data_IF_352615372182
#
_entry.id   IF_352615372182
#
_cell.length_a   1.000
_cell.length_b   1.000
_cell.length_c   1.000
_cell.angle_alpha   90.00
_cell.angle_beta   90.00
_cell.angle_gamma   90.00
#
_symmetry.space_group_name_H-M   'P 1'
#
loop_
_entity.id
_entity.type
_entity.pdbx_description
1 polymer ?
#
# COMPACT_ATOMS: atom_id res chain seq x y z
N UNK A 1 -30.69 -13.61 46.99
CA UNK A 1 -29.42 -12.64 47.08
C UNK A 1 -28.29 -13.01 48.02
N UNK A 2 -27.30 -13.90 47.52
CA UNK A 2 -26.28 -14.35 48.39
C UNK A 2 -25.29 -14.24 47.46
N UNK A 3 -24.21 -13.16 47.81
CA UNK A 3 -22.63 -13.03 47.27
C UNK A 3 -21.69 -13.69 47.98
N UNK A 4 -20.86 -14.31 46.83
CA UNK A 4 -19.85 -15.38 47.76
C UNK A 4 -18.58 -15.25 46.31
N UNK A 5 -17.51 -13.94 46.69
CA UNK A 5 -16.44 -13.96 45.63
C UNK A 5 -15.87 -14.66 46.27
N UNK A 6 -14.47 -14.88 45.07
CA UNK A 6 -13.02 -15.30 45.56
C UNK A 6 -12.48 -16.89 45.83
N UNK A 7 -12.19 -18.12 45.28
CA UNK A 7 -10.33 -18.13 44.78
C UNK A 7 -10.17 -19.17 44.09
N UNK A 8 -9.23 -19.12 43.07
CA UNK A 8 -8.07 -19.51 42.48
C UNK A 8 -8.32 -20.84 41.95
N UNK A 9 -8.22 -20.96 40.60
CA UNK A 9 -6.83 -21.23 40.06
C UNK A 9 -6.21 -21.22 38.62
N UNK A 10 -4.68 -20.91 38.80
CA UNK A 10 -4.18 -20.79 37.53
C UNK A 10 -3.84 -21.93 37.02
N UNK A 11 -4.00 -22.03 35.90
CA UNK A 11 -3.24 -23.12 35.27
C UNK A 11 -2.26 -23.11 34.68
N UNK A 12 -0.98 -22.77 34.78
CA UNK A 12 0.03 -22.66 33.84
C UNK A 12 0.81 -23.94 33.26
N UNK A 13 0.88 -24.72 32.34
CA UNK A 13 1.79 -25.55 31.57
C UNK A 13 1.17 -25.52 30.02
N UNK A 14 2.08 -25.63 29.51
CA UNK A 14 3.57 -25.74 29.14
C UNK A 14 4.08 -25.40 27.98
N UNK A 15 5.70 -25.52 28.28
CA UNK A 15 6.50 -25.72 26.63
C UNK A 15 6.35 -26.02 25.68
N UNK A 16 6.70 -25.83 24.73
CA UNK A 16 7.28 -26.54 23.77
C UNK A 16 8.10 -25.78 22.73
N UNK A 17 8.85 -25.37 21.96
CA UNK A 17 9.50 -24.63 21.01
C UNK A 17 10.02 -25.91 20.02
N UNK A 18 10.24 -24.86 18.73
CA UNK A 18 10.40 -25.40 18.06
C UNK A 18 10.63 -24.47 16.29
N UNK A 19 12.07 -23.92 16.15
CA UNK A 19 11.48 -23.08 15.01
C UNK A 19 12.14 -24.14 13.24
N UNK A 20 12.00 -24.05 12.49
CA UNK A 20 12.67 -24.53 10.81
C UNK A 20 12.54 -23.52 10.14
N UNK A 21 13.71 -22.97 10.37
CA UNK A 21 14.08 -22.14 8.95
C UNK A 21 14.53 -23.00 7.86
N UNK A 22 14.20 -23.02 6.61
CA UNK A 22 14.60 -23.36 5.41
C UNK A 22 15.01 -22.35 4.35
N UNK A 23 16.49 -22.08 4.26
CA UNK A 23 17.06 -21.03 3.44
C UNK A 23 17.93 -22.30 2.32
N UNK A 24 16.88 -22.12 1.20
CA UNK A 24 17.55 -22.52 -0.16
C UNK A 24 18.19 -21.58 -0.74
N UNK A 25 19.46 -21.77 -0.84
CA UNK A 25 20.07 -21.28 -1.93
C UNK A 25 20.22 -21.49 -3.17
N UNK A 26 20.84 -20.77 -4.04
CA UNK A 26 21.36 -21.10 -5.58
C UNK A 26 20.59 -20.89 -6.51
N UNK A 27 20.89 -20.85 -7.88
CA UNK A 27 22.41 -20.24 -8.19
C UNK A 27 22.41 -18.93 -9.01
N UNK A 28 23.43 -18.98 -8.93
CA UNK A 28 24.30 -17.41 -10.27
C UNK A 28 24.84 -18.37 -11.11
N UNK A 29 23.90 -17.48 -12.72
CA UNK A 29 25.10 -18.28 -13.99
C UNK A 29 24.82 -17.04 -14.63
N UNK A 30 26.52 -16.85 -15.04
CA UNK A 30 27.14 -15.78 -16.26
C UNK A 30 26.46 -16.21 -17.70
N UNK A 31 25.74 -14.77 -17.93
CA UNK A 31 26.24 -14.24 -19.17
C UNK A 31 27.02 -13.13 -19.57
N UNK A 32 28.47 -13.33 -19.67
CA UNK A 32 29.26 -12.29 -20.20
C UNK A 32 28.72 -12.08 -21.78
N UNK A 33 28.67 -10.28 -22.18
CA UNK A 33 28.43 -9.92 -23.20
C UNK A 33 29.03 -8.49 -23.42
N UNK A 34 30.76 -8.59 -24.07
CA UNK A 34 30.86 -7.14 -23.68
C UNK A 34 30.92 -6.23 -24.56
N UNK A 35 30.78 -4.67 -23.97
CA UNK A 35 31.56 -3.55 -25.15
C UNK A 35 30.34 -3.20 -26.17
N UNK A 36 29.54 -2.31 -26.24
CA UNK A 36 29.20 -1.40 -26.74
C UNK A 36 29.54 0.24 -26.26
N UNK A 37 30.35 1.16 -26.89
CA UNK A 37 30.32 2.98 -26.01
C UNK A 37 29.27 3.38 -26.58
N UNK A 38 28.90 4.76 -25.86
CA UNK A 38 28.36 5.32 -26.19
C UNK A 38 28.35 6.60 -25.01
N UNK A 39 29.61 7.52 -25.14
CA UNK A 39 29.85 8.67 -24.46
C UNK A 39 28.67 9.97 -24.99
N UNK A 40 28.13 9.89 -23.59
CA UNK A 40 27.32 11.35 -23.52
C UNK A 40 26.84 11.86 -22.34
N UNK A 41 28.11 12.24 -21.66
CA UNK A 41 27.99 13.45 -20.62
C UNK A 41 27.85 14.81 -21.11
N UNK A 42 26.65 15.57 -20.45
CA UNK A 42 26.95 16.71 -19.83
C UNK A 42 25.48 16.81 -18.88
N UNK A 43 25.57 17.02 -17.60
CA UNK A 43 25.14 17.89 -16.82
C UNK A 43 24.06 18.72 -16.49
N UNK A 44 22.73 18.80 -16.26
CA UNK A 44 22.76 19.62 -14.87
C UNK A 44 21.88 18.81 -13.82
N UNK A 45 21.85 18.58 -12.64
CA UNK A 45 21.45 18.39 -11.41
C UNK A 45 20.07 19.22 -11.48
N UNK A 46 19.34 18.60 -11.44
CA UNK A 46 17.50 19.51 -11.12
C UNK A 46 16.84 18.00 -10.24
N UNK A 47 16.58 18.18 -9.37
CA UNK A 47 15.37 16.70 -8.74
C UNK A 47 14.35 16.74 -9.30
N UNK A 48 14.40 15.60 -10.29
CA UNK A 48 13.35 15.37 -11.09
C UNK A 48 13.45 13.61 -10.56
N UNK A 49 12.43 13.22 -9.73
CA UNK A 49 11.83 12.18 -8.97
C UNK A 49 11.26 11.58 -10.85
N UNK A 50 11.85 11.30 -11.28
CA UNK A 50 11.31 10.74 -12.88
C UNK A 50 10.59 9.18 -12.58
N UNK A 51 9.09 9.11 -12.56
CA UNK A 51 8.73 7.91 -12.62
C UNK A 51 9.91 6.99 -13.46
N UNK A 52 10.18 5.80 -12.73
CA UNK A 52 10.83 5.29 -13.59
C UNK A 52 10.09 3.95 -14.81
N UNK A 53 9.04 5.00 -15.48
CA UNK A 53 8.21 4.04 -16.66
C UNK A 53 9.70 3.25 -17.35
N UNK A 54 10.44 2.27 -17.13
CA UNK A 54 11.27 1.51 -17.61
C UNK A 54 10.47 -0.11 -18.07
N UNK A 55 10.29 0.01 -19.33
CA UNK A 55 9.42 -0.40 -20.26
C UNK A 55 10.53 -1.89 -19.94
N UNK A 56 9.71 -2.94 -19.63
CA UNK A 56 10.34 -4.23 -19.45
C UNK A 56 8.74 -5.35 -20.09
N UNK A 57 9.14 -5.69 -21.61
CA UNK A 57 8.51 -5.85 -22.42
C UNK A 57 8.21 -7.61 -21.94
N UNK A 58 6.68 -7.55 -21.38
CA UNK A 58 6.13 -8.75 -20.54
C UNK A 58 4.64 -8.15 -19.88
N UNK A 59 4.15 -6.97 -20.46
CA UNK A 59 3.67 -6.54 -19.41
C UNK A 59 2.07 -6.39 -19.07
N UNK A 60 1.33 -7.29 -20.17
CA UNK A 60 -0.10 -6.94 -20.34
C UNK A 60 -0.94 -7.54 -19.30
N UNK A 61 -0.40 -8.69 -18.74
CA UNK A 61 -1.36 -9.48 -17.56
C UNK A 61 -1.04 -8.88 -15.71
N UNK A 62 -0.10 -8.35 -16.30
CA UNK A 62 0.74 -7.34 -14.51
C UNK A 62 -0.37 -5.96 -14.48
N UNK A 63 0.43 -5.27 -16.03
CA UNK A 63 -0.54 -3.93 -15.59
C UNK A 63 -2.36 -3.94 -15.66
N UNK A 64 -2.32 -5.08 -16.28
CA UNK A 64 -4.23 -5.51 -15.89
C UNK A 64 -4.56 -5.74 -14.25
N UNK A 65 -4.22 -6.18 -13.78
CA UNK A 65 -4.17 -6.53 -12.40
C UNK A 65 -3.65 -5.55 -11.44
N UNK A 66 -2.51 -4.07 -11.78
CA UNK A 66 -2.72 -3.58 -11.33
C UNK A 66 -3.81 -2.14 -11.58
N UNK A 67 -3.79 -2.38 -12.38
CA UNK A 67 -5.26 -1.28 -13.03
C UNK A 67 -6.36 -2.56 -12.19
N UNK A 68 -7.07 -2.74 -11.97
CA UNK A 68 -8.03 -3.88 -11.45
C UNK A 68 -7.73 -3.54 -9.89
N UNK A 69 -6.57 -3.71 -9.34
CA UNK A 69 -6.74 -3.05 -8.12
C UNK A 69 -6.87 -1.60 -7.43
N UNK A 70 -6.19 -1.31 -8.23
CA UNK A 70 -6.26 0.48 -8.51
C UNK A 70 -7.47 1.35 -8.26
N UNK A 71 -8.42 0.29 -8.99
CA UNK A 71 -9.90 0.86 -9.66
C UNK A 71 -10.96 0.17 -8.34
N UNK A 72 -10.75 -0.94 -7.55
CA UNK A 72 -11.12 -1.72 -7.02
C UNK A 72 -11.54 -0.39 -5.70
N UNK A 73 -9.77 -0.44 -5.41
CA UNK A 73 -9.52 0.16 -4.32
C UNK A 73 -10.31 1.50 -4.24
N UNK A 74 -9.99 2.28 -5.23
CA UNK A 74 -10.71 3.54 -5.85
C UNK A 74 -12.06 3.54 -4.98
N UNK A 75 -12.77 2.83 -6.01
CA UNK A 75 -14.62 2.89 -5.61
C UNK A 75 -14.77 1.83 -4.12
N UNK A 76 -13.95 0.84 -3.79
CA UNK A 76 -14.41 1.07 -1.85
C UNK A 76 -13.88 2.36 -1.55
N UNK A 77 -12.77 3.34 -1.47
CA UNK A 77 -12.85 4.06 -0.75
C UNK A 77 -13.77 5.36 -1.26
N UNK A 78 -14.21 5.69 -2.05
CA UNK A 78 -15.13 6.14 -2.55
C UNK A 78 -16.37 6.04 -1.80
N UNK A 79 -16.53 5.35 -2.17
CA UNK A 79 -17.87 4.33 -1.56
C UNK A 79 -17.84 4.32 0.16
N UNK A 80 -17.00 4.28 0.57
CA UNK A 80 -17.10 4.26 2.01
C UNK A 80 -16.84 5.65 2.65
N UNK A 81 -16.32 7.06 1.92
CA UNK A 81 -16.09 8.16 2.17
C UNK A 81 -17.41 8.87 2.19
N UNK A 82 -18.30 8.67 1.10
CA UNK A 82 -19.64 9.26 1.00
C UNK A 82 -20.78 8.66 1.70
N UNK A 83 -20.73 7.62 2.15
CA UNK A 83 -20.99 7.12 3.46
C UNK A 83 -20.72 7.24 5.01
N UNK A 84 -19.43 7.44 5.29
CA UNK A 84 -19.20 7.77 6.59
C UNK A 84 -18.93 9.14 6.97
N UNK A 85 -19.43 9.73 5.37
CA UNK A 85 -19.90 11.66 5.79
C UNK A 85 -19.33 12.66 6.30
N UNK A 86 -18.57 12.64 7.76
CA UNK A 86 -18.56 13.35 8.98
C UNK A 86 -17.15 12.52 9.95
N UNK A 87 -17.40 11.20 10.32
CA UNK A 87 -16.75 10.59 10.87
C UNK A 87 -15.96 9.39 10.28
N UNK A 88 -15.11 8.98 9.25
CA UNK A 88 -14.64 7.83 8.83
C UNK A 88 -13.71 7.07 10.37
N UNK A 89 -13.78 6.13 11.07
CA UNK A 89 -13.20 5.22 11.31
C UNK A 89 -11.94 4.11 10.55
N UNK A 90 -11.13 4.99 11.29
CA UNK A 90 -9.63 4.66 10.62
C UNK A 90 -9.76 3.48 10.37
N UNK A 91 -10.44 2.87 11.73
CA UNK A 91 -9.87 1.44 11.80
C UNK A 91 -10.23 0.53 10.61
N UNK A 92 -11.79 0.85 10.43
CA UNK A 92 -12.56 -0.22 9.60
C UNK A 92 -12.08 0.25 7.46
N UNK A 93 -11.77 1.64 7.54
CA UNK A 93 -11.11 1.95 6.24
C UNK A 93 -9.73 0.99 5.87
N UNK A 94 -8.95 0.89 7.33
CA UNK A 94 -7.64 0.38 7.09
C UNK A 94 -7.54 -1.58 6.52
N UNK A 95 -8.83 -1.77 7.06
CA UNK A 95 -9.59 -3.07 7.23
C UNK A 95 -10.13 -3.24 5.87
N UNK A 96 -10.58 -2.53 5.46
CA UNK A 96 -11.67 -2.96 4.18
C UNK A 96 -10.41 -2.52 2.84
N UNK A 97 -9.84 -1.46 3.13
CA UNK A 97 -8.70 -1.47 2.08
C UNK A 97 -8.26 -3.01 1.86
N UNK A 98 -7.15 -3.64 3.48
CA UNK A 98 -6.28 -4.68 3.76
C UNK A 98 -7.75 -6.17 2.82
N UNK A 99 -8.81 -5.98 2.90
CA UNK A 99 -9.85 -6.58 2.06
C UNK A 99 -9.91 -6.68 0.54
N UNK A 100 -9.85 -5.39 -0.25
CA UNK A 100 -9.55 -5.36 -1.10
C UNK A 100 -7.94 -5.76 -1.97
N UNK A 101 -7.11 -5.61 -1.12
CA UNK A 101 -5.90 -5.80 -1.10
C UNK A 101 -5.35 -7.27 -1.36
N UNK A 102 -6.19 -7.94 -0.12
CA UNK A 102 -5.97 -9.74 -0.40
C UNK A 102 -6.50 -10.23 -1.30
N UNK A 103 -7.94 -9.53 -1.60
CA UNK A 103 -8.67 -10.30 -3.02
C UNK A 103 -8.31 -10.07 -3.95
N UNK A 104 -6.58 -9.45 -4.29
CA UNK A 104 -6.06 -8.97 -5.30
C UNK A 104 -4.99 -9.71 -4.89
N UNK A 105 -4.30 -10.46 -4.23
CA UNK A 105 -3.56 -11.57 -3.96
C UNK A 105 -1.89 -10.50 -3.34
N UNK A 106 -2.72 -9.46 -2.65
CA UNK A 106 -1.60 -8.05 -2.33
C UNK A 106 -1.21 -7.63 -0.70
N UNK A 107 -0.46 -8.29 -0.64
CA UNK A 107 -0.16 -8.88 1.45
C UNK A 107 -0.01 -7.95 2.39
N UNK A 108 1.35 -6.84 1.46
CA UNK A 108 1.54 -5.32 2.17
C UNK A 108 1.17 -4.28 0.92
N UNK A 109 0.01 -4.08 1.13
CA UNK A 109 -0.45 -2.63 0.73
C UNK A 109 -0.05 -1.59 1.30
N UNK A 110 0.19 -1.60 3.01
CA UNK A 110 0.87 -0.16 2.76
C UNK A 110 2.12 0.23 2.78
N UNK A 111 2.62 -0.65 1.58
CA UNK A 111 4.28 -0.69 1.18
C UNK A 111 3.59 -0.27 -0.08
N UNK A 112 2.78 -0.99 -0.58
CA UNK A 112 2.29 -0.97 -2.21
C UNK A 112 1.65 0.65 -2.60
N UNK A 113 2.58 1.29 -3.89
CA UNK A 113 2.55 2.61 -3.94
C UNK A 113 0.87 2.74 -4.86
N UNK A 114 0.34 1.99 -5.48
CA UNK A 114 -0.63 1.91 -6.05
C UNK A 114 -2.10 2.08 -4.79
N UNK A 115 -1.73 1.93 -3.71
CA UNK A 115 -2.70 1.91 -3.03
C UNK A 115 -2.77 3.14 -2.94
N UNK A 116 -1.77 4.09 -2.59
CA UNK A 116 -2.20 5.56 -2.11
C UNK A 116 -2.46 6.36 -3.25
N UNK A 117 -2.09 5.74 -4.54
CA UNK A 117 -2.41 6.10 -5.55
C UNK A 117 -4.02 6.57 -5.92
N UNK A 118 -4.70 5.37 -5.76
CA UNK A 118 -6.04 5.40 -5.50
C UNK A 118 -6.36 5.49 -4.65
N UNK A 119 -6.12 6.09 -3.50
CA UNK A 119 -6.94 6.84 -2.58
C UNK A 119 -7.17 8.06 -3.08
N UNK A 120 -5.63 8.92 -3.65
CA UNK A 120 -5.62 9.98 -4.25
C UNK A 120 -6.88 9.95 -5.56
N UNK A 121 -7.21 9.30 -5.73
CA UNK A 121 -8.04 8.98 -7.60
C UNK A 121 -9.46 9.24 -6.52
N UNK A 122 -9.35 8.83 -5.08
CA UNK A 122 -10.81 8.47 -4.84
C UNK A 122 -11.59 9.66 -4.32
N UNK A 123 -10.29 10.15 -3.59
CA UNK A 123 -10.57 11.74 -3.18
C UNK A 123 -10.77 12.75 -4.05
N UNK A 124 -10.63 12.79 -5.10
CA UNK A 124 -11.01 13.60 -6.45
C UNK A 124 -11.80 12.91 -6.76
N UNK A 125 -11.90 11.95 -6.91
CA UNK A 125 -13.86 11.27 -7.62
C UNK A 125 -14.80 11.82 -6.89
N UNK A 126 -15.26 11.53 -5.41
CA UNK A 126 -15.75 12.25 -4.65
C UNK A 126 -16.14 14.08 -4.10
N UNK A 127 -15.14 14.43 -5.24
CA UNK A 127 -15.02 16.06 -5.13
C UNK A 127 -15.17 16.50 -3.55
N UNK A 128 -14.47 16.04 -2.77
CA UNK A 128 -14.18 16.76 -1.20
C UNK A 128 -13.50 18.25 -0.96
N UNK A 129 -14.11 19.05 -0.49
CA UNK A 129 -13.30 20.21 -0.15
C UNK A 129 -12.24 20.36 0.32
N UNK A 130 -10.80 21.03 0.23
CA UNK A 130 -9.49 21.04 0.04
C UNK A 130 -9.43 20.64 1.43
N UNK A 131 -10.40 21.19 2.55
CA UNK A 131 -10.00 21.32 3.95
C UNK A 131 -9.76 19.82 3.97
N UNK A 132 -10.90 18.98 3.92
CA UNK A 132 -11.64 17.90 4.16
C UNK A 132 -10.48 16.61 3.43
N UNK A 133 -9.67 16.88 1.99
CA UNK A 133 -8.78 16.30 1.35
C UNK A 133 -7.36 16.09 2.21
N UNK A 134 -6.82 17.34 2.76
CA UNK A 134 -6.25 17.63 3.44
C UNK A 134 -5.69 16.97 4.91
N UNK A 135 -7.14 16.67 5.13
CA UNK A 135 -7.39 15.97 6.56
C UNK A 135 -7.00 14.45 6.60
N UNK A 136 -7.79 14.38 5.51
CA UNK A 136 -7.62 12.68 4.99
C UNK A 136 -6.44 11.96 4.44
N UNK A 137 -6.02 13.08 3.88
CA UNK A 137 -4.44 12.90 3.18
C UNK A 137 -3.10 12.74 4.72
N UNK A 138 -3.30 13.67 5.80
CA UNK A 138 -2.63 13.54 7.23
C UNK A 138 -3.14 12.11 6.98
N UNK A 139 -4.10 12.31 7.62
CA UNK A 139 -5.01 11.17 8.81
C UNK A 139 -4.51 9.38 8.30
N UNK A 140 -4.71 9.36 6.55
CA UNK A 140 -4.95 7.66 5.94
C UNK A 140 -3.06 7.80 6.09
N UNK A 141 -2.24 8.59 6.14
CA UNK A 141 -1.04 8.35 5.74
C UNK A 141 0.05 8.54 6.98
N UNK A 142 -0.57 8.48 8.37
CA UNK A 142 -0.31 8.91 9.42
C UNK A 142 0.93 9.83 9.30
N UNK A 143 0.54 11.24 8.50
CA UNK A 143 2.00 12.55 8.06
C UNK A 143 3.04 11.74 7.73
N UNK A 144 2.79 10.35 7.01
CA UNK A 144 3.96 10.24 6.39
C UNK A 144 4.18 10.72 5.27
N UNK A 145 5.44 11.58 4.29
CA UNK A 145 5.38 12.29 3.16
C UNK A 145 5.91 11.72 1.81
N UNK A 146 6.35 10.64 1.76
CA UNK A 146 5.90 9.83 0.31
C UNK A 146 4.42 9.16 0.65
N UNK A 147 3.99 8.75 1.18
CA UNK A 147 2.99 8.22 1.31
C UNK A 147 1.58 9.77 0.93
N UNK A 148 1.76 10.78 1.62
CA UNK A 148 0.90 11.82 0.69
C UNK A 148 1.37 12.66 -0.39
N UNK A 149 2.20 12.54 -0.56
CA UNK A 149 3.19 12.59 -2.28
C UNK A 149 2.23 11.66 -3.32
N UNK A 150 2.13 10.66 -2.81
CA UNK A 150 1.23 9.30 -3.95
C UNK A 150 0.06 9.50 -4.02
N UNK A 151 -0.54 10.22 -2.67
CA UNK A 151 -2.20 10.06 -2.82
C UNK A 151 -2.19 11.75 -3.82
N UNK A 152 -0.79 12.42 -3.33
CA UNK A 152 -1.17 13.91 -4.23
C UNK A 152 -1.16 13.65 -5.82
N UNK A 153 -0.08 12.43 -5.80
CA UNK A 153 0.07 12.41 -7.74
C UNK A 153 -1.51 11.78 -7.99
N UNK A 154 -2.33 10.92 -6.97
CA UNK A 154 -3.08 10.35 -8.13
C UNK A 154 -4.48 11.25 -8.13
N UNK A 155 -4.62 12.26 -6.67
CA UNK A 155 -5.45 13.40 -7.03
C UNK A 155 -5.39 14.35 -8.25
N UNK A 156 -4.22 13.92 -8.74
CA UNK A 156 -4.32 14.96 -10.19
C UNK A 156 -4.39 14.30 -11.37
N UNK A 157 -4.39 13.28 -11.22
CA UNK A 157 -4.70 11.59 -11.88
C UNK A 157 -6.37 12.01 -12.69
#
# INVERSE_FOLDING_TARGET
>A
MINVNHLTSISYTALSASIIILLSACSISNGAGSSSDSAGSMAKSSDSISGSSTSSSKSSENDSKTSRYENETQEFIATYLRSTANTPDQHTFMAGISDVAAQNGIVDWEANPHTYHAIGMALKKINLPQNQYEAYKRQFTRSDNIKMALIQQGYQH
#
